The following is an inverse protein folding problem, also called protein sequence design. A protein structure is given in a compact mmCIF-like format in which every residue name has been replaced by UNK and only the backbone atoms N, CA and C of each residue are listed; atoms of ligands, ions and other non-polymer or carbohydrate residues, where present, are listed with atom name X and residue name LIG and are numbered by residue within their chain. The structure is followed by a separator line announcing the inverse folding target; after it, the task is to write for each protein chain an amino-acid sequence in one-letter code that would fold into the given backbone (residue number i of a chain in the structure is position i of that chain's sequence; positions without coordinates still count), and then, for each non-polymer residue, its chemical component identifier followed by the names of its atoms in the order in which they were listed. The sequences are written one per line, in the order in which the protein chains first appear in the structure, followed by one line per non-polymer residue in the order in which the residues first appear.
data_IF_787957521046
#
_entry.id   IF_787957521046
#
_cell.length_a   1.000
_cell.length_b   1.000
_cell.length_c   1.000
_cell.angle_alpha   90.00
_cell.angle_beta   90.00
_cell.angle_gamma   90.00
#
_symmetry.space_group_name_H-M   'P 1'
#
loop_
_entity.id
_entity.type
_entity.pdbx_description
1 polymer ?
#
# COMPACT_ATOMS: atom_id res chain seq x y z
N UNK A 1 28.39 -4.91 -10.58
CA UNK A 1 28.61 -6.03 -9.95
C UNK A 1 27.91 -7.10 -9.77
N UNK A 2 27.93 -8.57 -10.15
CA UNK A 2 27.06 -9.67 -10.40
C UNK A 2 27.20 -9.99 -8.42
N UNK A 3 27.79 -9.76 -7.39
CA UNK A 3 27.17 -10.11 -5.97
C UNK A 3 26.44 -8.67 -5.38
N UNK A 4 26.01 -8.35 -6.09
CA UNK A 4 25.47 -7.00 -5.53
C UNK A 4 24.43 -7.04 -4.51
N UNK A 5 24.16 -7.06 -2.99
CA UNK A 5 23.17 -7.26 -2.38
C UNK A 5 21.89 -6.02 -2.48
N UNK A 6 20.76 -6.54 -2.21
CA UNK A 6 19.57 -5.23 -2.61
C UNK A 6 19.87 -3.55 -2.19
N UNK A 7 20.43 -3.66 -0.83
CA UNK A 7 20.90 -2.19 0.15
C UNK A 7 22.14 -1.73 -0.74
N UNK A 8 22.41 -2.72 -1.68
CA UNK A 8 23.60 -1.41 -2.48
C UNK A 8 23.30 -0.93 -3.64
N UNK A 9 22.08 -1.17 -4.16
CA UNK A 9 21.03 -0.79 -5.10
C UNK A 9 19.79 0.34 -4.64
N UNK A 10 19.47 0.04 -3.41
CA UNK A 10 18.43 1.01 -2.36
C UNK A 10 19.67 2.38 -2.41
N UNK A 11 20.27 2.14 -1.76
CA UNK A 11 21.36 3.09 -1.40
C UNK A 11 21.63 4.32 -2.96
N UNK A 12 22.10 3.49 -3.68
CA UNK A 12 22.36 4.25 -5.34
C UNK A 12 21.01 4.94 -5.57
N UNK A 13 19.59 4.23 -5.59
CA UNK A 13 18.68 4.78 -5.85
C UNK A 13 18.44 6.09 -4.70
N UNK A 14 18.55 5.57 -3.72
CA UNK A 14 17.96 7.00 -2.68
C UNK A 14 19.19 8.38 -2.74
N UNK A 15 20.46 7.84 -3.11
CA UNK A 15 21.78 8.70 -3.47
C UNK A 15 20.86 9.38 -5.00
N UNK A 16 20.69 9.22 -5.73
CA UNK A 16 20.20 9.93 -7.30
C UNK A 16 19.26 10.66 -7.14
N UNK A 17 17.79 9.70 -6.41
CA UNK A 17 16.78 10.84 -6.14
C UNK A 17 16.74 11.54 -5.28
N UNK A 18 17.88 11.91 -4.09
CA UNK A 18 18.19 12.87 -3.54
C UNK A 18 17.29 12.82 -2.00
N UNK A 19 17.09 11.17 -1.57
CA UNK A 19 16.19 10.91 -0.57
C UNK A 19 17.31 10.35 0.55
N UNK A 20 16.67 11.73 1.27
CA UNK A 20 17.51 12.11 2.91
C UNK A 20 17.06 10.25 3.90
N UNK A 21 15.64 10.46 3.83
CA UNK A 21 14.79 9.55 4.52
C UNK A 21 15.02 8.35 4.28
N UNK A 22 15.88 7.48 3.97
CA UNK A 22 16.16 5.77 3.36
C UNK A 22 15.03 4.58 4.47
N UNK A 23 14.48 4.83 5.78
CA UNK A 23 13.86 4.63 6.12
C UNK A 23 11.99 3.75 5.93
N UNK A 24 11.62 5.17 4.93
CA UNK A 24 10.75 5.39 4.26
C UNK A 24 10.67 4.21 3.21
N UNK A 25 11.66 4.32 2.65
CA UNK A 25 11.37 4.08 0.88
C UNK A 25 11.72 2.61 0.67
N UNK A 26 11.23 1.37 0.01
CA UNK A 26 11.81 0.29 -0.56
C UNK A 26 11.63 0.07 -1.79
N UNK A 27 12.54 -0.76 -2.40
CA UNK A 27 12.22 -0.78 -3.88
C UNK A 27 11.49 -2.26 -4.14
N UNK A 28 10.25 -1.76 -4.98
CA UNK A 28 9.19 -2.90 -5.52
C UNK A 28 9.76 -3.26 -6.96
N UNK A 29 9.44 -4.75 -7.01
CA UNK A 29 10.08 -5.45 -8.33
C UNK A 29 9.51 -5.99 -9.22
N UNK A 30 8.86 -6.00 -9.92
CA UNK A 30 7.81 -6.94 -10.95
C UNK A 30 8.21 -7.35 -11.75
N UNK A 31 8.21 -8.91 -10.98
CA UNK A 31 7.76 -10.24 -11.69
C UNK A 31 7.39 -10.71 -13.04
N UNK A 32 6.09 -10.41 -13.15
CA UNK A 32 5.06 -10.00 -13.82
C UNK A 32 3.98 -8.78 -14.01
N UNK A 33 2.84 -8.89 -14.90
CA UNK A 33 2.43 -7.43 -14.80
C UNK A 33 1.06 -7.39 -13.61
N UNK A 34 1.16 -8.53 -12.87
CA UNK A 34 0.24 -8.41 -11.59
C UNK A 34 1.17 -8.59 -10.54
N UNK A 35 2.14 -8.95 -10.45
CA UNK A 35 3.09 -9.81 -9.51
C UNK A 35 3.82 -8.32 -8.68
N UNK A 36 3.70 -7.91 -8.15
CA UNK A 36 4.90 -6.95 -7.34
C UNK A 36 5.35 -7.65 -6.14
N UNK A 37 6.73 -7.62 -6.21
CA UNK A 37 7.41 -8.28 -4.90
C UNK A 37 8.32 -6.65 -4.15
N UNK A 38 8.63 -7.23 -2.94
CA UNK A 38 9.60 -6.30 -2.39
C UNK A 38 10.86 -6.95 -2.32
N UNK A 39 12.05 -5.67 -2.73
CA UNK A 39 13.36 -6.18 -2.73
C UNK A 39 13.62 -6.42 -1.24
N UNK A 40 14.40 -7.83 -0.94
CA UNK A 40 15.05 -7.87 0.16
C UNK A 40 16.84 -6.91 0.56
N UNK A 41 16.65 -5.99 1.23
CA UNK A 41 18.05 -5.50 1.28
C UNK A 41 19.09 -6.52 1.40
N UNK A 42 18.81 -7.65 2.29
CA UNK A 42 19.75 -8.21 2.73
C UNK A 42 20.07 -9.46 1.82
N UNK A 43 19.21 -9.64 0.85
CA UNK A 43 19.52 -11.05 -0.10
C UNK A 43 20.41 -10.22 -1.41
N UNK A 44 20.66 -11.10 -1.73
CA UNK A 44 21.89 -10.82 -3.30
C UNK A 44 20.24 -10.60 -4.40
N UNK A 45 20.53 -9.64 -5.31
CA UNK A 45 19.86 -9.05 -6.28
C UNK A 45 19.62 -9.96 -6.99
N UNK A 46 20.51 -11.06 -7.50
CA UNK A 46 20.47 -12.14 -8.62
C UNK A 46 19.70 -13.06 -8.12
N UNK A 47 19.45 -13.10 -6.68
CA UNK A 47 18.57 -14.18 -5.89
C UNK A 47 16.94 -14.36 -6.44
N UNK A 48 16.81 -12.77 -5.92
CA UNK A 48 15.47 -12.18 -6.19
C UNK A 48 14.69 -12.08 -7.41
N UNK A 49 15.74 -11.41 -8.54
CA UNK A 49 15.39 -11.01 -9.59
C UNK A 49 15.79 -11.71 -10.78
N UNK A 50 14.99 -13.05 -11.49
CA UNK A 50 15.39 -13.70 -12.19
C UNK A 50 15.52 -13.23 -14.20
N UNK A 51 14.64 -12.19 -14.44
CA UNK A 51 14.40 -11.62 -15.60
C UNK A 51 15.56 -10.19 -15.75
N UNK A 52 16.24 -9.83 -16.45
CA UNK A 52 16.63 -8.43 -16.86
C UNK A 52 15.98 -7.22 -17.24
N UNK A 53 14.27 -7.32 -17.93
CA UNK A 53 13.24 -6.40 -17.58
C UNK A 53 12.48 -6.04 -16.49
N UNK A 54 13.46 -5.74 -15.11
CA UNK A 54 12.20 -5.19 -13.88
C UNK A 54 12.38 -4.00 -13.48
N UNK A 55 11.61 -3.25 -13.82
CA UNK A 55 10.60 -1.57 -12.91
C UNK A 55 11.07 -1.99 -11.73
N UNK A 56 11.91 -1.55 -11.07
CA UNK A 56 11.84 -0.65 -9.78
C UNK A 56 11.21 0.43 -9.62
N UNK A 57 10.16 0.54 -8.64
CA UNK A 57 9.19 1.68 -7.96
C UNK A 57 9.78 1.28 -6.79
N UNK A 58 9.90 2.90 -6.46
CA UNK A 58 9.92 3.17 -5.17
C UNK A 58 8.82 3.99 -3.97
N UNK A 59 8.80 2.85 -2.50
CA UNK A 59 7.34 2.58 -1.96
C UNK A 59 7.66 3.81 -1.11
N UNK A 60 6.83 4.20 -0.43
CA UNK A 60 6.86 4.82 0.79
C UNK A 60 5.59 4.17 1.89
N UNK A 61 6.02 2.93 2.65
CA UNK A 61 4.89 2.08 3.58
C UNK A 61 4.44 3.34 4.97
N UNK A 62 5.00 4.40 5.30
CA UNK A 62 5.41 5.26 6.78
C UNK A 62 5.21 6.37 6.44
N UNK A 63 4.13 6.83 7.43
CA UNK A 63 3.70 8.25 8.27
C UNK A 63 4.83 8.95 9.01
N UNK A 64 5.46 10.21 8.35
CA UNK A 64 5.93 11.08 9.84
C UNK A 64 6.60 11.81 9.19
N UNK A 65 6.76 13.32 9.72
CA UNK A 65 7.00 14.54 8.69
C UNK A 65 7.80 14.84 7.31
N UNK A 66 7.19 13.79 6.60
CA UNK A 66 8.28 13.69 5.36
C UNK A 66 8.38 15.35 4.66
N UNK A 67 9.67 15.61 4.40
CA UNK A 67 9.94 16.71 3.61
C UNK A 67 9.48 16.65 2.15
N UNK A 68 9.38 17.74 1.17
CA UNK A 68 8.40 17.81 0.21
C UNK A 68 8.78 17.47 -0.82
N UNK A 69 10.03 16.21 -1.13
CA UNK A 69 10.12 15.39 -1.93
C UNK A 69 9.67 14.18 -1.71
N UNK A 70 9.68 13.76 -0.41
CA UNK A 70 9.21 12.68 0.19
C UNK A 70 7.37 12.81 -0.10
N UNK A 71 7.10 13.66 0.27
CA UNK A 71 5.46 13.93 0.15
C UNK A 71 5.19 13.73 -1.77
N UNK A 72 5.77 14.38 -2.17
CA UNK A 72 5.86 14.12 -3.48
C UNK A 72 5.85 12.65 -4.20
N UNK A 73 6.82 11.97 -3.98
CA UNK A 73 6.53 10.69 -3.96
C UNK A 73 5.77 9.62 -3.98
N UNK A 74 4.87 9.91 -2.15
CA UNK A 74 4.01 9.18 -1.63
C UNK A 74 2.33 9.89 -2.76
N UNK A 75 2.36 11.20 -3.03
CA UNK A 75 1.65 11.51 -4.24
C UNK A 75 1.45 10.92 -5.48
N UNK A 76 2.59 10.81 -5.72
CA UNK A 76 2.71 9.82 -7.25
C UNK A 76 2.28 8.28 -7.40
N UNK A 77 2.97 7.72 -6.16
CA UNK A 77 2.09 6.33 -5.86
C UNK A 77 1.17 6.43 -5.59
N UNK A 78 0.12 7.75 -4.76
CA UNK A 78 -1.23 6.97 -4.62
C UNK A 78 -2.03 7.82 -6.04
N UNK A 79 -1.38 8.44 -7.20
CA UNK A 79 -1.73 9.30 -8.54
C UNK A 79 -2.32 7.90 -9.26
N UNK A 80 -1.23 7.22 -9.23
CA UNK A 80 -1.04 5.76 -9.60
C UNK A 80 -1.98 4.37 -9.32
N UNK A 81 -2.02 4.39 -7.91
CA UNK A 81 -2.58 3.52 -6.80
C UNK A 81 -4.65 3.79 -7.90
N UNK A 82 -4.85 5.10 -8.03
CA UNK A 82 -5.89 5.78 -8.06
C UNK A 82 -6.47 5.42 -9.70
N UNK A 83 -5.81 5.84 -10.47
CA UNK A 83 -5.85 5.75 -11.53
C UNK A 83 -5.68 4.38 -12.24
N UNK A 84 -5.07 3.53 -11.79
CA UNK A 84 -5.02 1.55 -11.77
C UNK A 84 -6.47 1.61 -11.34
N UNK A 85 -7.14 2.06 -10.47
CA UNK A 85 -7.99 1.92 -9.55
C UNK A 85 -8.33 0.76 -8.59
N UNK A 86 -6.98 0.65 -8.21
CA UNK A 86 -6.39 0.03 -6.77
C UNK A 86 -7.03 1.04 -5.19
N UNK A 87 -6.55 2.50 -5.98
CA UNK A 87 -7.35 2.62 -4.79
C UNK A 87 -8.59 3.35 -5.18
N UNK A 88 -9.89 2.56 -5.25
CA UNK A 88 -11.24 3.40 -5.99
C UNK A 88 -11.77 4.46 -4.98
N UNK A 89 -12.37 5.47 -6.37
CA UNK A 89 -12.66 7.03 -5.55
C UNK A 89 -14.01 7.00 -6.54
N UNK A 90 -14.93 7.51 -6.02
CA UNK A 90 -16.31 8.25 -6.34
C UNK A 90 -15.89 9.19 -7.55
N UNK A 91 -16.68 9.91 -8.64
CA UNK A 91 -16.05 10.86 -9.94
C UNK A 91 -16.26 12.11 -9.05
N UNK A 92 -16.25 12.35 -8.21
CA UNK A 92 -16.44 14.17 -7.55
C UNK A 92 -14.50 13.65 -6.71
N UNK A 93 -14.23 12.78 -6.33
CA UNK A 93 -13.19 12.39 -5.69
C UNK A 93 -12.22 12.35 -6.64
N UNK A 94 -12.65 11.77 -7.69
CA UNK A 94 -10.98 11.71 -8.84
C UNK A 94 -11.05 13.02 -9.30
N UNK A 95 -12.06 13.46 -9.56
CA UNK A 95 -11.96 15.41 -10.12
C UNK A 95 -11.13 15.93 -9.05
N UNK A 96 -11.43 16.25 -8.08
CA UNK A 96 -10.87 17.03 -6.67
C UNK A 96 -9.10 16.51 -6.76
N UNK A 97 -9.16 15.55 -6.53
CA UNK A 97 -7.61 14.77 -6.60
C UNK A 97 -6.62 15.12 -7.94
N UNK A 98 -7.69 14.70 -9.06
CA UNK A 98 -7.39 15.36 -10.27
C UNK A 98 -6.98 16.80 -10.29
N UNK A 99 -7.57 17.64 -9.82
CA UNK A 99 -7.35 19.43 -9.69
C UNK A 99 -6.10 19.71 -8.95
N UNK A 100 -6.02 18.68 -7.96
CA UNK A 100 -5.08 19.18 -7.14
C UNK A 100 -3.38 18.80 -8.08
N UNK A 101 -3.61 17.80 -8.43
CA UNK A 101 -2.65 16.96 -9.35
C UNK A 101 -2.09 17.95 -10.68
N UNK A 102 -2.96 18.41 -11.21
CA UNK A 102 -3.05 19.61 -12.55
C UNK A 102 -2.16 20.68 -11.77
N UNK A 103 -2.23 21.43 -10.82
CA UNK A 103 -2.29 22.23 -10.17
C UNK A 103 -0.92 22.14 -9.51
N UNK A 104 -0.48 20.93 -8.64
CA UNK A 104 0.88 20.49 -8.22
C UNK A 104 2.14 20.56 -9.87
N UNK A 105 1.81 20.11 -11.02
CA UNK A 105 2.66 19.90 -12.03
C UNK A 105 2.69 21.30 -12.64
N UNK A 106 1.66 21.75 -13.20
CA UNK A 106 1.47 22.65 -14.11
C UNK A 106 1.62 24.50 -12.92
N UNK A 107 1.01 24.31 -12.12
CA UNK A 107 0.98 25.47 -11.50
C UNK A 107 -0.40 26.13 -11.49
N UNK A 108 -0.40 27.42 -11.70
CA UNK A 108 -2.23 28.49 -12.03
C UNK A 108 -2.55 28.30 -13.25
N UNK A 109 -3.66 27.42 -12.99
CA UNK A 109 -4.34 27.88 -14.71
C UNK A 109 -4.10 29.01 -15.23
N UNK A 110 -3.22 28.96 -16.74
CA UNK A 110 -3.77 30.31 -17.94
C UNK A 110 -4.44 29.62 -18.93
N UNK A 111 -5.29 30.38 -19.33
CA UNK A 111 -6.53 30.46 -20.46
C UNK A 111 -5.43 30.29 -21.70
N UNK A 112 -4.28 30.89 -21.60
CA UNK A 112 -3.24 30.99 -23.15
C UNK A 112 -2.66 29.95 -23.43
N UNK A 113 -2.09 29.13 -22.56
CA UNK A 113 -1.15 27.95 -22.39
C UNK A 113 -2.14 26.85 -21.97
N UNK A 114 -3.30 26.52 -21.82
CA UNK A 114 -4.19 25.41 -20.80
C UNK A 114 -4.90 25.20 -21.87
N UNK A 115 -5.15 24.85 -23.25
CA UNK A 115 -6.06 24.63 -24.37
C UNK A 115 -7.06 23.25 -23.48
N UNK A 116 -7.42 23.17 -24.37
CA UNK A 116 -8.83 21.90 -24.59
C UNK A 116 -8.15 20.73 -24.28
N UNK A 117 -7.06 20.60 -24.44
CA UNK A 117 -6.21 19.33 -24.52
C UNK A 117 -4.98 18.73 -23.57
N UNK A 118 -4.83 19.55 -22.98
CA UNK A 118 -3.71 19.55 -21.52
C UNK A 118 -4.11 18.76 -20.68
N UNK A 119 -5.25 18.03 -20.71
CA UNK A 119 -5.79 17.10 -19.07
C UNK A 119 -5.71 16.00 -19.74
N UNK A 120 -6.16 16.13 -21.12
CA UNK A 120 -6.08 14.43 -21.67
C UNK A 120 -4.54 13.94 -21.27
N UNK A 121 -3.71 14.37 -21.12
CA UNK A 121 -2.42 14.18 -21.26
C UNK A 121 -2.13 12.71 -20.03
N UNK A 122 -2.95 13.36 -18.36
CA UNK A 122 -3.02 12.67 -17.45
C UNK A 122 -4.00 11.65 -17.46
N UNK A 123 -3.86 10.96 -16.76
CA UNK A 123 -4.93 9.94 -16.21
C UNK A 123 -4.85 10.07 -14.57
N UNK A 124 -6.17 10.96 -14.57
CA UNK A 124 -6.67 10.61 -13.08
C UNK A 124 -7.59 9.59 -12.85
N UNK A 125 -8.26 8.74 -13.66
CA UNK A 125 -9.17 7.76 -13.18
C UNK A 125 -8.53 6.37 -14.57
N UNK A 126 -9.15 5.29 -14.01
CA UNK A 126 -9.38 3.95 -14.63
C UNK A 126 -10.56 4.19 -15.92
N UNK A 127 -11.75 4.81 -15.95
CA UNK A 127 -12.51 5.34 -16.89
C UNK A 127 -12.57 6.28 -16.84
N UNK A 128 -11.49 7.25 -17.63
CA UNK A 128 -11.09 8.46 -17.64
C UNK A 128 -12.52 9.25 -18.57
N UNK A 129 -13.35 10.28 -18.32
CA UNK A 129 -14.43 10.28 -19.52
C UNK A 129 -13.92 12.51 -19.75
N UNK A 130 -14.72 12.57 -20.30
CA UNK A 130 -14.90 14.19 -21.08
C UNK A 130 -15.20 14.99 -19.96
N UNK A 131 -16.93 14.35 -18.78
CA UNK A 131 -17.50 15.50 -18.42
C UNK A 131 -16.17 15.51 -17.20
N UNK A 132 -15.53 14.43 -16.92
CA UNK A 132 -14.39 14.07 -15.52
C UNK A 132 -13.27 15.53 -16.01
N UNK A 133 -13.03 15.19 -17.30
CA UNK A 133 -11.33 16.29 -17.37
C UNK A 133 -12.31 17.73 -17.60
N UNK A 134 -13.35 18.20 -17.94
CA UNK A 134 -14.71 19.39 -17.72
C UNK A 134 -14.09 19.73 -16.44
N UNK A 135 -14.64 18.73 -14.97
CA UNK A 135 -14.77 18.84 -13.93
C UNK A 135 -13.31 18.90 -13.46
N UNK A 136 -12.58 18.67 -13.99
CA UNK A 136 -11.11 18.79 -13.04
C UNK A 136 -10.13 20.15 -13.29
N UNK A 137 -10.77 20.41 -14.58
CA UNK A 137 -10.72 21.77 -14.76
C UNK A 137 -11.28 22.67 -14.64
N UNK A 138 -12.09 22.87 -14.19
CA UNK A 138 -12.99 23.96 -13.35
C UNK A 138 -12.89 23.63 -12.35
N UNK A 139 -12.21 22.94 -11.57
CA UNK A 139 -12.02 22.68 -9.72
C UNK A 139 -10.16 23.21 -10.27
N UNK A 140 -9.57 23.03 -10.89
CA UNK A 140 -7.64 23.39 -11.34
C UNK A 140 -8.35 25.01 -11.02
N UNK A 141 -8.99 25.97 -11.81
CA UNK A 141 -9.16 27.45 -11.76
C UNK A 141 -9.42 27.74 -10.48
N UNK A 142 -9.92 26.95 -9.30
CA UNK A 142 -9.81 27.42 -8.04
C UNK A 142 -9.04 27.39 -7.02
N UNK A 143 -8.02 26.63 -7.68
CA UNK A 143 -6.71 26.59 -7.05
C UNK A 143 -5.71 27.69 -7.02
N UNK A 144 -6.01 28.79 -7.82
CA UNK A 144 -4.74 29.62 -7.90
C UNK A 144 -4.18 30.26 -6.81
N UNK A 145 -2.93 30.29 -6.96
CA UNK A 145 -2.06 31.09 -5.80
C UNK A 145 -1.36 29.60 -4.71
N UNK A 146 -2.08 28.01 -4.76
CA UNK A 146 -1.41 27.57 -4.40
C UNK A 146 -0.53 26.61 -4.75
N UNK A 147 0.65 26.96 -4.29
CA UNK A 147 1.95 26.13 -3.92
C UNK A 147 2.21 24.84 -4.34
N UNK A 148 3.28 23.94 -5.32
CA UNK A 148 3.12 22.97 -5.55
C UNK A 148 3.02 21.99 -4.14
N UNK A 149 4.03 22.53 -3.46
CA UNK A 149 4.21 21.82 -1.88
C UNK A 149 2.69 21.98 -1.13
N UNK A 150 1.74 22.40 -1.70
CA UNK A 150 0.48 22.87 -0.74
C UNK A 150 -0.57 22.16 -1.76
N UNK A 151 -0.81 22.37 -2.93
CA UNK A 151 -1.35 21.45 -3.89
C UNK A 151 -1.32 19.90 -3.10
N UNK A 152 0.43 19.18 -2.97
CA UNK A 152 -0.09 17.91 -2.88
C UNK A 152 -0.51 17.81 -1.38
N UNK A 153 0.14 18.03 -0.19
CA UNK A 153 -0.51 18.17 0.76
C UNK A 153 -2.23 18.04 0.94
N UNK A 154 -2.99 18.82 0.11
CA UNK A 154 -4.39 19.03 -0.04
C UNK A 154 -4.90 17.28 -0.69
N UNK A 155 -4.37 17.49 -1.44
CA UNK A 155 -4.50 16.39 -2.25
C UNK A 155 -4.00 15.07 -1.51
N UNK A 156 -2.84 14.50 -0.43
CA UNK A 156 -2.70 13.99 0.57
C UNK A 156 -3.86 14.25 1.31
N UNK A 157 -4.22 15.21 1.94
CA UNK A 157 -5.51 15.25 3.26
C UNK A 157 -6.64 14.56 2.46
N UNK A 158 -7.36 14.98 1.52
CA UNK A 158 -8.09 14.18 1.01
C UNK A 158 -7.76 12.57 0.31
N UNK A 159 -7.08 12.22 0.29
CA UNK A 159 -6.43 10.83 -0.48
C UNK A 159 -6.57 10.09 0.68
N UNK A 160 -6.02 10.29 2.50
CA UNK A 160 -6.26 9.88 3.60
C UNK A 160 -7.89 9.57 4.08
N UNK A 161 -8.63 9.93 3.57
CA UNK A 161 -9.89 9.84 4.12
C UNK A 161 -10.59 8.78 3.05
N UNK A 162 -10.15 8.21 2.24
CA UNK A 162 -10.56 6.94 1.26
C UNK A 162 -10.31 5.74 2.07
N UNK A 163 -11.46 4.86 1.63
CA UNK A 163 -11.61 4.07 2.58
C UNK A 163 -10.52 3.20 2.47
N UNK A 164 -9.85 2.59 1.30
CA UNK A 164 -9.14 1.91 1.11
C UNK A 164 -7.73 2.23 0.99
N UNK A 165 -7.46 3.93 1.29
CA UNK A 165 -5.97 4.04 1.82
C UNK A 165 -5.31 3.52 2.71
N UNK A 166 -4.20 2.77 2.33
CA UNK A 166 -3.17 2.73 3.27
C UNK A 166 -3.63 1.01 3.18
N UNK A 167 -4.72 0.59 2.64
CA UNK A 167 -5.37 -1.26 3.06
C UNK A 167 -4.23 -1.76 1.67
N UNK A 168 -3.41 -3.19 2.28
CA UNK A 168 -3.13 -4.29 1.55
C UNK A 168 -3.90 -5.02 0.97
N UNK A 169 -4.18 -4.87 0.21
CA UNK A 169 -5.31 -6.20 -0.71
C UNK A 169 -4.81 -7.09 -1.08
N UNK A 170 -5.91 -8.34 -0.74
CA UNK A 170 -5.58 -10.03 -1.10
C UNK A 170 -6.77 -10.29 -1.84
N UNK A 171 -6.74 -10.99 -2.65
CA UNK A 171 -7.60 -11.93 -3.27
C UNK A 171 -7.84 -13.27 -2.61
N UNK A 172 -9.04 -13.62 -2.09
CA UNK A 172 -9.41 -15.04 -1.49
C UNK A 172 -10.70 -15.32 -1.48
N UNK A 173 -11.45 -16.58 -0.91
CA UNK A 173 -12.35 -16.96 -1.10
C UNK A 173 -12.73 -16.66 0.51
N UNK A 174 -14.35 -16.87 0.45
CA UNK A 174 -14.33 -16.78 1.99
C UNK A 174 -15.03 -18.43 2.20
N UNK A 175 -15.35 -19.00 3.49
CA UNK A 175 -15.57 -21.20 3.61
C UNK A 175 -16.99 -21.17 2.36
N UNK A 176 -17.59 -20.45 2.14
CA UNK A 176 -18.92 -20.55 0.98
C UNK A 176 -18.08 -20.43 -0.13
N UNK A 177 -16.94 -20.29 -0.70
CA UNK A 177 -16.29 -20.34 -1.81
C UNK A 177 -16.86 -18.98 -2.72
N UNK A 178 -17.25 -17.74 -1.72
CA UNK A 178 -17.36 -16.65 -2.38
C UNK A 178 -16.35 -15.56 -2.91
N UNK A 179 -16.11 -15.22 -3.82
CA UNK A 179 -15.03 -14.28 -4.07
C UNK A 179 -15.04 -13.28 -3.11
N UNK A 180 -13.84 -12.77 -2.35
CA UNK A 180 -13.52 -11.61 -1.33
C UNK A 180 -12.31 -10.77 -1.49
N UNK A 181 -12.35 -9.55 -1.26
CA UNK A 181 -10.97 -8.88 -0.97
C UNK A 181 -10.32 -8.92 0.50
N UNK A 182 -9.38 -9.48 1.28
CA UNK A 182 -8.81 -9.44 2.20
C UNK A 182 -7.57 -7.99 2.42
N UNK A 183 -8.29 -6.85 3.04
CA UNK A 183 -7.60 -6.12 3.68
C UNK A 183 -6.84 -5.55 4.59
N UNK A 184 -5.53 -5.56 4.89
CA UNK A 184 -4.84 -5.34 5.79
C UNK A 184 -4.05 -4.16 6.31
N UNK A 185 -4.50 -3.59 7.05
CA UNK A 185 -4.24 -1.95 7.35
C UNK A 185 -3.90 -1.71 8.87
N UNK A 186 -3.29 -0.57 8.98
CA UNK A 186 -2.76 0.03 10.55
C UNK A 186 -4.00 -0.55 11.96
N UNK A 187 -4.84 -0.54 11.20
CA UNK A 187 -6.05 -0.44 12.33
C UNK A 187 -7.04 -2.12 12.26
N UNK A 188 -6.45 -3.03 11.27
CA UNK A 188 -7.33 -4.29 11.53
C UNK A 188 -7.00 -5.08 10.15
N UNK A 189 -7.66 -6.03 9.94
CA UNK A 189 -7.84 -6.75 8.78
C UNK A 189 -9.73 -6.09 8.61
N UNK A 190 -9.65 -6.10 7.18
CA UNK A 190 -11.07 -5.83 6.92
C UNK A 190 -11.78 -6.88 5.45
N UNK A 191 -12.76 -7.25 5.31
CA UNK A 191 -13.46 -7.80 4.69
C UNK A 191 -14.06 -6.75 3.61
N UNK A 192 -13.92 -7.39 1.85
CA UNK A 192 -14.33 -6.18 1.22
C UNK A 192 -15.28 -7.59 0.38
N UNK A 193 -16.19 -7.17 -0.88
CA UNK A 193 -16.97 -7.58 -1.45
C UNK A 193 -17.62 -6.54 -2.32
N UNK A 194 -17.62 -6.73 -3.68
CA UNK A 194 -17.66 -6.22 -4.57
C UNK A 194 -17.23 -4.47 -4.57
N UNK A 195 -15.89 -4.22 -3.64
CA UNK A 195 -15.80 -3.13 -3.16
C UNK A 195 -16.26 -2.64 -1.82
N UNK A 196 -17.40 -3.03 -1.14
CA UNK A 196 -17.64 -2.42 -0.11
C UNK A 196 -17.30 -3.11 0.88
N UNK A 197 -17.06 -2.58 2.04
CA UNK A 197 -16.46 -3.07 3.24
C UNK A 197 -17.80 -3.92 4.29
N UNK A 198 -17.92 -5.06 3.96
CA UNK A 198 -18.62 -5.98 4.70
C UNK A 198 -18.42 -6.33 6.37
N UNK A 199 -17.01 -6.17 6.41
CA UNK A 199 -16.60 -6.87 7.51
C UNK A 199 -14.83 -5.94 8.40
N UNK A 200 -15.06 -5.83 9.39
CA UNK A 200 -13.44 -5.56 9.90
C UNK A 200 -12.95 -6.29 11.28
N UNK A 201 -12.40 -6.57 11.36
CA UNK A 201 -11.58 -6.99 12.67
C UNK A 201 -10.33 -6.41 13.35
N UNK A 202 -10.66 -5.54 14.00
CA UNK A 202 -9.67 -4.78 14.52
C UNK A 202 -8.55 -5.96 15.24
N UNK A 203 -7.06 -5.10 15.21
CA UNK A 203 -6.73 -6.24 15.79
C UNK A 203 -6.09 -6.46 17.14
N UNK A 204 -6.75 -5.49 18.00
CA UNK A 204 -6.91 -6.30 19.64
C UNK A 204 -8.02 -7.55 19.70
N UNK A 205 -8.89 -7.51 19.08
CA UNK A 205 -9.58 -8.65 18.62
C UNK A 205 -9.03 -10.06 17.89
N UNK A 206 -8.07 -9.87 17.57
CA UNK A 206 -7.62 -11.33 16.95
C UNK A 206 -6.34 -11.93 17.54
N UNK A 207 -6.71 -12.73 17.95
CA UNK A 207 -6.06 -13.88 19.26
C UNK A 207 -4.79 -14.47 18.43
N UNK A 208 -4.87 -14.83 17.04
CA UNK A 208 -3.86 -15.89 16.51
C UNK A 208 -4.20 -15.71 15.05
N UNK A 209 -2.98 -15.52 14.19
CA UNK A 209 -3.19 -15.42 13.13
C UNK A 209 -2.20 -16.74 12.07
N UNK A 210 -2.70 -17.91 11.72
CA UNK A 210 -2.33 -18.59 10.96
C UNK A 210 -2.25 -19.22 9.64
N UNK A 211 -1.54 -19.68 8.95
CA UNK A 211 -1.85 -20.46 7.69
C UNK A 211 -1.27 -21.86 7.34
N UNK A 212 -2.19 -22.01 6.14
CA UNK A 212 -1.96 -23.83 6.41
C UNK A 212 -2.13 -23.82 4.53
N UNK A 213 -1.20 -24.47 3.96
CA UNK A 213 -1.30 -24.51 2.30
C UNK A 213 -1.86 -22.94 1.74
N UNK A 214 -2.99 -23.49 0.97
CA UNK A 214 -3.50 -21.88 0.23
C UNK A 214 -4.49 -21.28 1.59
N UNK A 215 -5.02 -21.91 2.24
CA UNK A 215 -5.45 -21.28 3.47
C UNK A 215 -5.24 -20.51 4.59
N UNK A 216 -5.64 -19.44 4.95
CA UNK A 216 -5.33 -18.33 6.13
C UNK A 216 -6.36 -18.17 6.92
N UNK A 217 -6.11 -18.40 8.14
CA UNK A 217 -7.19 -18.47 9.24
C UNK A 217 -7.26 -17.14 10.58
N UNK A 218 -7.81 -16.67 10.82
CA UNK A 218 -8.24 -15.67 12.13
C UNK A 218 -8.77 -16.60 13.08
N UNK A 219 -7.99 -16.31 14.08
CA UNK A 219 -8.77 -16.77 15.76
C UNK A 219 -9.52 -15.38 16.37
N UNK A 220 -10.69 -14.99 16.28
CA UNK A 220 -11.01 -13.78 17.47
C UNK A 220 -11.61 -14.05 18.87
N UNK A 221 -11.62 -12.78 19.09
CA UNK A 221 -11.89 -13.11 20.62
C UNK A 221 -13.74 -13.06 20.57
N UNK A 222 -14.43 -13.57 21.47
CA UNK A 222 -15.45 -13.45 21.41
C UNK A 222 -16.03 -12.19 22.03
N UNK A 223 -17.25 -12.07 20.91
CA UNK A 223 -18.20 -10.80 21.55
C UNK A 223 -18.58 -11.38 22.61
N UNK A 224 -19.27 -9.98 23.64
CA UNK A 224 -19.55 -9.69 24.67
C UNK A 224 -20.96 -10.68 24.72
N UNK A 225 -21.34 -11.18 23.91
CA UNK A 225 -22.39 -12.03 24.14
C UNK A 225 -22.70 -13.45 23.34
N UNK A 226 -21.19 -13.45 22.87
CA UNK A 226 -20.28 -14.75 22.35
C UNK A 226 -19.77 -15.50 23.43
N UNK A 227 -20.22 -16.98 23.84
CA UNK A 227 -19.01 -17.39 24.76
C UNK A 227 -18.02 -18.37 24.13
N UNK A 228 -18.05 -18.46 23.02
CA UNK A 228 -16.70 -19.34 22.15
C UNK A 228 -16.19 -18.58 21.39
N UNK A 229 -14.50 -19.02 21.39
CA UNK A 229 -13.85 -17.82 20.56
C UNK A 229 -13.97 -18.75 18.85
N UNK A 230 -14.22 -17.61 18.03
CA UNK A 230 -14.35 -18.28 16.86
C UNK A 230 -13.46 -18.26 15.50
N UNK A 231 -13.43 -19.42 15.52
CA UNK A 231 -12.12 -19.32 13.93
C UNK A 231 -12.70 -19.10 12.67
N UNK A 232 -11.99 -18.08 11.78
CA UNK A 232 -12.39 -17.75 10.38
C UNK A 232 -11.71 -18.09 9.41
N UNK A 233 -11.68 -18.89 8.14
CA UNK A 233 -11.03 -19.21 7.35
C UNK A 233 -10.99 -18.56 6.21
N UNK A 234 -10.40 -18.54 5.36
CA UNK A 234 -9.82 -17.98 3.81
C UNK A 234 -9.27 -18.71 3.11
N UNK A 235 -9.54 -19.00 1.91
CA UNK A 235 -8.76 -19.52 0.95
C UNK A 235 -8.13 -18.91 -0.05
N UNK A 236 -7.02 -18.53 -0.41
CA UNK A 236 -6.22 -17.57 -1.49
C UNK A 236 -5.89 -18.58 -2.31
N UNK A 237 -5.90 -18.21 -3.72
CA UNK A 237 -5.33 -18.53 -5.11
C UNK A 237 -4.06 -19.34 -4.85
N UNK A 238 -2.97 -19.43 -3.59
CA UNK A 238 -1.98 -20.31 -3.85
C UNK A 238 -0.76 -19.96 -2.54
N UNK A 239 -0.05 -21.18 -2.28
CA UNK A 239 0.40 -20.97 -0.75
C UNK A 239 0.91 -19.58 -0.80
N UNK A 240 1.78 -18.93 -2.15
CA UNK A 240 2.44 -17.96 -2.11
C UNK A 240 1.71 -16.56 -1.26
N UNK A 241 0.65 -16.45 -1.83
CA UNK A 241 -0.33 -15.85 -1.67
C UNK A 241 -0.85 -15.76 -0.05
N UNK A 242 -1.22 -16.65 0.54
CA UNK A 242 -1.57 -17.03 2.00
C UNK A 242 -0.28 -16.59 2.91
N UNK A 243 1.10 -17.07 2.49
CA UNK A 243 2.14 -16.78 2.83
C UNK A 243 2.17 -14.95 3.15
N UNK A 244 2.06 -14.41 1.62
CA UNK A 244 2.22 -13.01 1.89
C UNK A 244 1.17 -12.61 2.98
N UNK A 245 -0.30 -12.99 2.81
CA UNK A 245 -1.00 -12.12 3.73
C UNK A 245 -0.45 -12.42 5.33
N UNK A 246 -0.15 -13.50 5.20
CA UNK A 246 0.73 -14.08 6.86
C UNK A 246 1.25 -12.95 7.20
N UNK A 247 2.43 -13.12 6.67
CA UNK A 247 3.63 -11.92 7.30
C UNK A 247 3.21 -10.71 6.67
N UNK A 248 2.38 -10.01 6.05
CA UNK A 248 1.87 -8.79 6.14
C UNK A 248 0.73 -8.20 7.48
N UNK A 249 -0.03 -9.91 7.67
CA UNK A 249 -0.83 -9.58 9.12
C UNK A 249 -0.09 -8.95 10.01
N UNK A 250 0.87 -10.62 10.34
CA UNK A 250 2.32 -10.20 11.46
C UNK A 250 2.58 -9.15 11.63
N UNK A 251 3.19 -8.69 10.53
CA UNK A 251 4.11 -7.57 10.73
C UNK A 251 3.41 -6.18 11.01
N UNK A 252 2.33 -6.25 10.83
CA UNK A 252 1.00 -4.96 11.00
C UNK A 252 0.68 -5.28 12.66
N UNK A 253 0.25 -6.51 13.15
CA UNK A 253 -0.32 -6.93 14.28
C UNK A 253 1.01 -6.73 15.30
N UNK A 254 1.82 -7.22 14.98
CA UNK A 254 2.80 -6.96 15.95
C UNK A 254 3.79 -5.84 16.19
N UNK A 255 3.46 -5.04 14.94
CA UNK A 255 4.04 -3.28 15.11
C UNK A 255 3.42 -2.30 15.85
N UNK A 256 1.70 -2.65 15.88
CA UNK A 256 1.06 -1.80 16.21
C UNK A 256 0.57 -2.71 17.67
N UNK A 257 1.13 -3.27 17.90
CA UNK A 257 0.80 -3.74 19.14
C UNK A 257 1.88 -4.12 20.35
N UNK A 258 3.02 -4.04 20.04
CA UNK A 258 4.43 -4.58 20.88
C UNK A 258 5.09 -2.87 21.03
N UNK A 259 5.34 -2.87 22.32
CA UNK A 259 5.63 -1.61 22.73
C UNK A 259 7.28 -1.62 22.58
N UNK A 260 7.75 -3.09 22.46
CA UNK A 260 9.41 -3.03 21.82
C UNK A 260 9.28 -4.89 21.36
N UNK A 261 9.91 -5.43 20.53
CA UNK A 261 9.88 -6.56 20.01
C UNK A 261 10.80 -7.49 21.45
N UNK A 262 9.99 -8.73 20.69
CA UNK A 262 9.53 -10.12 22.13
C UNK A 262 11.08 -10.13 22.09
N UNK A 263 11.72 -10.29 22.75
CA UNK A 263 13.43 -10.86 23.20
C UNK A 263 13.36 -12.03 22.97
N UNK A 264 14.63 -12.95 22.13
CA UNK A 264 14.72 -13.59 21.38
C UNK A 264 14.44 -14.94 22.82
N UNK A 265 13.63 -16.60 22.50
CA UNK A 265 13.81 -17.54 23.30
C UNK A 265 15.09 -17.96 23.55
N UNK A 266 16.01 -18.06 24.79
CA UNK A 266 16.95 -18.87 24.97
C UNK A 266 16.46 -20.24 24.08
N UNK A 267 17.54 -20.97 22.84
CA UNK A 267 17.60 -21.91 22.15
C UNK A 267 17.06 -23.33 23.21
N UNK A 268 15.64 -23.86 23.11
CA UNK A 268 15.83 -25.05 22.77
C UNK A 268 15.43 -25.77 21.69
N UNK A 269 15.58 -26.87 21.18
CA UNK A 269 16.41 -27.29 20.16
C UNK A 269 15.19 -27.93 19.08
N UNK A 270 15.63 -27.81 18.07
CA UNK A 270 14.70 -28.63 17.00
C UNK A 270 13.03 -27.81 16.59
N UNK A 271 13.07 -27.48 15.77
CA UNK A 271 11.43 -26.78 14.83
C UNK A 271 10.97 -26.54 13.70
N UNK A 272 11.07 -27.73 12.67
CA UNK A 272 10.56 -27.72 11.92
C UNK A 272 9.59 -26.77 11.18
N UNK A 273 9.84 -25.21 11.03
CA UNK A 273 9.05 -24.69 10.79
C UNK A 273 9.18 -23.24 10.34
N UNK A 274 8.79 -22.36 9.69
CA UNK A 274 9.10 -21.20 8.89
C UNK A 274 8.41 -20.38 10.47
N UNK A 275 9.39 -19.87 11.42
CA UNK A 275 9.20 -18.82 12.09
C UNK A 275 9.57 -16.92 11.87
N UNK A 276 8.93 -16.90 10.92
CA UNK A 276 9.21 -15.26 10.77
C UNK A 276 8.75 -14.56 12.21
N UNK A 277 10.16 -13.90 12.19
CA UNK A 277 9.92 -13.13 13.26
C UNK A 277 10.77 -11.39 13.23
N UNK A 278 9.72 -11.06 13.48
CA UNK A 278 9.80 -9.17 13.14
C UNK A 278 11.19 -8.69 13.73
N UNK A 279 11.90 -8.52 12.48
CA UNK A 279 13.14 -7.74 13.38
C UNK A 279 13.18 -6.47 13.57
N UNK A 280 12.45 -5.53 13.28
CA UNK A 280 12.36 -3.98 12.93
C UNK A 280 12.22 -3.79 14.28
N UNK A 281 12.20 -2.02 14.05
CA UNK A 281 11.68 -0.92 15.07
C UNK A 281 10.25 -0.74 15.37
N UNK A 282 9.39 -1.22 16.68
CA UNK A 282 8.60 -0.93 17.07
C UNK A 282 8.19 0.48 17.24
N UNK A 283 6.83 1.45 17.05
CA UNK A 283 6.15 2.15 17.25
C UNK A 283 6.98 3.36 17.99
N UNK A 284 7.83 2.67 18.85
CA UNK A 284 8.83 3.77 19.88
C UNK A 284 9.91 4.63 19.38
#
# INVERSE_FOLDING_TARGET
QKKAKGQVLFDKVCEHLNLLEKDYFGLLFHENSEQKNWLDSSKEIKRQIRKSKTFISVHCPRRRRMNHSALYFLCLQLRQDISSGRLPCSFVTHALLGSYTLQAELGDHDPEEHRSDYISEFQFAPNQTQEMEEKVAELHKTHRGLTPAQADSQFLENAKRLSMYGVDLHHAKDSEGVDIMLGVCANGLLIYKDRLRINRFAWPKILKISYKRSNFYIKVRPAELEQFESTIGFKLPNHRAAKRLWKVCVEHHTFFRLVSPEQPPKAKFLTLGSKFRYSGRTQA
#
